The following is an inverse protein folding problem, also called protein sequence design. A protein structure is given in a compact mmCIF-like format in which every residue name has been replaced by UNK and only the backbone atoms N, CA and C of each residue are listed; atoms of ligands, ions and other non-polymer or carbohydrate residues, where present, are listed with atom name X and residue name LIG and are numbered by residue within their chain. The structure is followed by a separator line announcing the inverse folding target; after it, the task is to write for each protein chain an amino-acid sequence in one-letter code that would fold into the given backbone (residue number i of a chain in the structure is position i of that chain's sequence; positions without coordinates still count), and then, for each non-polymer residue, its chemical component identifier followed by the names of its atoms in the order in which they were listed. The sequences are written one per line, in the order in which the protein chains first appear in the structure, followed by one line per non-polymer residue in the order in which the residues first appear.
data_IF_825563237025
#
_entry.id   IF_825563237025
#
_cell.length_a   1.000
_cell.length_b   1.000
_cell.length_c   1.000
_cell.angle_alpha   90.00
_cell.angle_beta   90.00
_cell.angle_gamma   90.00
#
_symmetry.space_group_name_H-M   'P 1'
#
loop_
_entity.id
_entity.type
_entity.pdbx_description
1 polymer ?
#
# COMPACT_ATOMS: atom_id res chain seq x y z
N UNK A 1 -15.55 15.02 -7.84
CA UNK A 1 -14.70 14.48 -7.19
C UNK A 1 -14.15 13.54 -6.94
N UNK A 2 -12.88 12.87 -6.83
CA UNK A 2 -12.21 11.53 -6.56
C UNK A 2 -11.87 11.79 -5.64
N UNK A 3 -11.84 10.67 -4.79
CA UNK A 3 -11.16 10.35 -3.61
C UNK A 3 -10.57 8.95 -4.00
N UNK A 4 -9.30 8.63 -4.17
CA UNK A 4 -8.57 7.73 -4.63
C UNK A 4 -8.26 6.49 -3.23
N UNK A 5 -8.20 7.36 -2.18
CA UNK A 5 -7.59 6.67 -0.68
C UNK A 5 -8.90 5.77 -0.20
N UNK A 6 -9.91 6.51 -0.31
CA UNK A 6 -11.20 6.44 -0.21
C UNK A 6 -12.35 5.83 -0.66
N UNK A 7 -11.78 5.59 -1.95
CA UNK A 7 -12.48 4.52 -2.59
C UNK A 7 -13.84 4.92 -3.13
N UNK A 8 -13.70 6.61 -3.55
CA UNK A 8 -15.53 6.99 -3.69
C UNK A 8 -14.86 8.20 -4.58
N UNK A 9 -16.09 8.28 -5.65
CA UNK A 9 -16.49 9.78 -6.14
C UNK A 9 -17.69 10.12 -5.58
N UNK A 10 -17.64 11.72 -5.42
CA UNK A 10 -18.63 12.33 -4.70
C UNK A 10 -19.06 14.05 -5.68
N UNK A 11 -20.35 14.12 -5.35
CA UNK A 11 -20.49 15.33 -5.40
C UNK A 11 -20.74 16.44 -4.53
N UNK A 12 -19.99 17.30 -4.08
CA UNK A 12 -20.52 18.59 -3.14
C UNK A 12 -21.25 19.77 -3.63
N UNK A 13 -22.09 20.26 -2.85
CA UNK A 13 -22.63 21.49 -3.60
C UNK A 13 -22.05 22.86 -2.89
N UNK A 14 -22.80 23.77 -3.47
CA UNK A 14 -21.93 25.35 -2.95
C UNK A 14 -21.48 25.16 -1.60
N UNK A 15 -22.61 24.87 -0.86
CA UNK A 15 -22.70 24.93 0.67
C UNK A 15 -21.81 23.84 1.75
N UNK A 16 -20.95 22.79 0.62
CA UNK A 16 -19.93 21.74 0.91
C UNK A 16 -20.59 20.56 1.59
N UNK A 17 -22.33 20.72 1.44
CA UNK A 17 -22.91 19.05 1.71
C UNK A 17 -22.52 18.30 0.79
N UNK A 18 -22.14 17.08 1.04
CA UNK A 18 -22.22 15.74 -0.27
C UNK A 18 -23.69 15.95 -0.96
N UNK A 19 -24.07 15.96 -1.76
CA UNK A 19 -25.39 15.45 -2.45
C UNK A 19 -25.66 14.43 -3.38
N UNK A 20 -24.37 13.14 -4.12
CA UNK A 20 -24.49 12.42 -4.16
C UNK A 20 -22.94 11.78 -3.54
N UNK A 21 -22.91 10.00 -3.42
CA UNK A 21 -21.17 9.22 -3.69
C UNK A 21 -21.59 8.15 -4.03
N UNK A 22 -20.90 7.72 -4.67
CA UNK A 22 -20.67 5.60 -5.48
C UNK A 22 -19.36 5.67 -5.02
N UNK A 23 -19.36 4.29 -4.65
CA UNK A 23 -17.75 3.58 -4.36
C UNK A 23 -17.24 3.06 -5.74
N UNK A 24 -16.10 3.82 -5.79
CA UNK A 24 -15.40 3.36 -7.09
C UNK A 24 -14.04 2.83 -6.69
N UNK A 25 -13.25 1.73 -6.79
CA UNK A 25 -12.29 1.33 -6.65
C UNK A 25 -11.32 2.50 -6.80
N UNK A 26 -10.30 3.03 -6.24
CA UNK A 26 -9.24 3.99 -6.63
C UNK A 26 -9.17 5.02 -7.99
N UNK A 27 -10.34 6.01 -7.89
CA UNK A 27 -10.67 6.65 -9.03
C UNK A 27 -9.55 7.68 -8.83
N UNK A 28 -9.04 7.95 -9.95
CA UNK A 28 -7.99 9.33 -10.22
C UNK A 28 -8.73 10.69 -10.51
N UNK A 29 -9.75 10.49 -11.90
CA UNK A 29 -10.35 11.53 -11.59
C UNK A 29 -11.88 11.33 -12.42
N UNK A 30 -12.88 12.02 -12.51
CA UNK A 30 -14.60 12.10 -12.54
C UNK A 30 -15.05 13.12 -13.26
N UNK A 31 -15.81 12.85 -14.24
CA UNK A 31 -16.22 13.71 -15.14
C UNK A 31 -17.82 13.58 -14.96
N UNK A 32 -18.91 14.79 -14.92
CA UNK A 32 -20.46 15.30 -15.12
C UNK A 32 -20.59 14.25 -16.87
N UNK A 33 -21.30 13.37 -16.80
CA UNK A 33 -21.92 12.72 -18.05
C UNK A 33 -22.58 14.31 -19.17
N UNK A 34 -22.65 14.59 -20.62
CA UNK A 34 -23.20 15.44 -20.97
C UNK A 34 -22.57 16.96 -20.71
N UNK A 35 -21.43 17.27 -19.73
CA UNK A 35 -21.05 18.59 -19.80
C UNK A 35 -19.60 18.10 -20.71
N UNK A 36 -19.68 17.78 -21.86
CA UNK A 36 -18.74 17.68 -23.04
C UNK A 36 -17.39 17.13 -21.73
N UNK A 37 -16.24 17.38 -22.90
CA UNK A 37 -14.36 17.00 -22.54
C UNK A 37 -14.57 17.67 -21.97
N UNK A 38 -14.21 17.21 -20.36
CA UNK A 38 -13.45 17.75 -18.81
C UNK A 38 -14.44 18.55 -18.85
N UNK A 39 -15.68 18.66 -18.66
CA UNK A 39 -17.01 19.26 -17.96
C UNK A 39 -16.72 20.58 -18.73
N UNK A 40 -16.59 20.96 -19.99
CA UNK A 40 -16.41 22.12 -20.76
C UNK A 40 -17.25 23.38 -20.40
N UNK A 41 -18.32 22.94 -20.24
CA UNK A 41 -19.24 24.08 -19.23
C UNK A 41 -19.09 24.61 -17.83
N UNK A 42 -18.40 24.21 -17.24
CA UNK A 42 -18.02 24.09 -15.74
C UNK A 42 -17.66 25.38 -15.11
N UNK A 43 -17.48 26.16 -14.27
CA UNK A 43 -16.75 26.87 -13.21
C UNK A 43 -15.87 26.49 -12.11
N UNK A 44 -14.68 26.91 -12.08
CA UNK A 44 -13.58 25.73 -11.28
C UNK A 44 -14.38 26.47 -9.95
N UNK A 45 -13.86 25.62 -8.58
CA UNK A 45 -14.81 26.28 -6.89
C UNK A 45 -13.55 27.69 -6.74
N UNK A 46 -12.50 27.71 -7.26
CA UNK A 46 -11.75 29.42 -7.27
C UNK A 46 -12.45 30.59 -8.25
N UNK A 47 -13.10 30.11 -9.12
CA UNK A 47 -13.40 31.39 -10.05
C UNK A 47 -14.91 31.35 -9.14
N UNK A 48 -15.39 30.58 -8.67
CA UNK A 48 -16.65 31.10 -8.08
C UNK A 48 -16.56 31.76 -6.50
N UNK A 49 -15.06 31.59 -6.29
CA UNK A 49 -15.25 32.39 -4.97
C UNK A 49 -15.66 31.46 -4.06
N UNK A 50 -15.38 30.07 -4.09
CA UNK A 50 -16.18 29.55 -3.14
C UNK A 50 -14.92 28.92 -1.76
N UNK A 51 -14.76 29.42 -0.68
CA UNK A 51 -13.74 29.01 0.24
C UNK A 51 -13.92 27.54 0.78
N UNK A 52 -12.28 27.19 0.71
CA UNK A 52 -11.84 26.06 1.57
C UNK A 52 -12.04 25.74 2.93
N UNK A 53 -12.57 24.06 2.50
CA UNK A 53 -13.06 23.30 4.01
C UNK A 53 -11.93 22.76 4.09
N UNK A 54 -11.73 22.53 5.24
CA UNK A 54 -10.75 21.80 6.20
C UNK A 54 -10.90 20.87 7.02
N UNK A 55 -11.26 19.75 7.91
CA UNK A 55 -11.18 19.58 9.10
C UNK A 55 -10.40 19.70 9.75
N UNK A 56 -10.48 20.19 11.30
CA UNK A 56 -9.33 21.02 12.10
C UNK A 56 -8.77 19.34 12.24
N UNK A 57 -7.65 19.53 12.63
CA UNK A 57 -6.37 18.68 12.51
C UNK A 57 -6.89 17.84 14.16
N UNK A 58 -7.34 18.31 15.15
CA UNK A 58 -7.87 17.50 16.06
C UNK A 58 -9.49 16.61 16.08
N UNK A 59 -9.97 17.11 14.86
CA UNK A 59 -11.93 16.67 14.74
C UNK A 59 -11.05 14.86 14.08
N UNK A 60 -9.94 14.64 13.40
CA UNK A 60 -9.50 13.29 12.78
C UNK A 60 -9.28 12.57 13.82
N UNK A 61 -10.18 11.68 14.13
CA UNK A 61 -9.86 10.66 15.41
C UNK A 61 -8.77 9.61 14.92
N UNK A 62 -7.60 9.67 14.43
CA UNK A 62 -6.78 9.07 14.38
C UNK A 62 -7.04 7.81 15.28
N UNK A 63 -6.86 6.47 14.27
CA UNK A 63 -6.97 5.42 15.31
C UNK A 63 -5.53 4.99 16.33
N UNK A 64 -5.76 4.04 17.11
CA UNK A 64 -3.66 4.33 17.83
C UNK A 64 -2.88 3.95 16.96
N UNK A 65 -3.05 3.26 15.83
CA UNK A 65 -2.30 2.54 14.74
C UNK A 65 -1.70 3.96 14.25
N UNK A 66 -2.57 4.78 13.77
CA UNK A 66 -2.72 6.17 12.64
C UNK A 66 -1.71 7.50 12.93
N UNK A 67 -1.73 7.01 14.60
CA UNK A 67 -1.42 8.00 15.84
C UNK A 67 0.29 8.02 15.85
N UNK A 68 0.60 6.89 15.72
CA UNK A 68 2.01 5.99 15.70
C UNK A 68 3.02 5.77 14.65
N UNK A 69 2.16 5.70 13.46
CA UNK A 69 2.69 5.85 12.78
C UNK A 69 2.86 6.76 11.57
N UNK A 70 3.72 7.35 11.24
CA UNK A 70 4.27 8.76 9.82
C UNK A 70 3.27 8.29 8.82
N UNK A 71 2.57 9.24 8.31
CA UNK A 71 1.48 9.02 6.88
C UNK A 71 1.90 8.53 5.90
N UNK A 72 3.80 8.62 5.72
CA UNK A 72 4.14 8.07 4.57
C UNK A 72 4.38 6.33 4.85
N UNK A 73 4.52 5.78 5.99
CA UNK A 73 4.38 4.32 6.00
C UNK A 73 3.25 3.65 5.36
N UNK A 74 1.99 4.45 6.31
CA UNK A 74 0.49 4.48 6.05
C UNK A 74 0.54 4.23 4.29
N UNK A 75 0.65 5.04 3.75
CA UNK A 75 0.84 5.24 2.75
C UNK A 75 1.24 4.18 1.72
N UNK A 76 2.80 3.79 2.45
CA UNK A 76 3.31 2.99 1.44
C UNK A 76 2.74 1.36 1.93
N UNK A 77 2.69 1.39 3.04
CA UNK A 77 1.63 -0.28 3.20
C UNK A 77 0.53 -0.22 2.75
N UNK A 78 -0.21 0.37 2.41
CA UNK A 78 -1.74 0.45 1.58
C UNK A 78 -1.65 0.17 0.10
N UNK A 79 -0.18 0.90 -0.08
CA UNK A 79 0.44 0.54 -1.67
C UNK A 79 0.71 -0.44 -1.81
N UNK A 80 1.91 -1.29 -0.97
CA UNK A 80 2.09 -2.98 -0.91
C UNK A 80 1.00 -4.15 -0.73
N UNK A 81 0.13 -4.16 0.76
CA UNK A 81 -0.64 -4.51 0.72
C UNK A 81 -1.98 -4.48 -0.41
N UNK A 82 -2.55 -5.64 -0.74
CA UNK A 82 -3.65 -5.35 -1.46
C UNK A 82 -4.53 -5.55 -0.95
N UNK A 83 -6.02 -4.82 -0.96
CA UNK A 83 -7.38 -4.12 -0.41
C UNK A 83 -7.59 -4.96 0.54
N UNK A 84 -7.64 -6.85 0.23
CA UNK A 84 -8.01 -7.17 0.42
C UNK A 84 -7.53 -8.73 1.82
N UNK A 85 -5.87 -8.22 1.72
CA UNK A 85 -5.12 -8.29 2.98
C UNK A 85 -5.53 -7.49 3.93
N UNK A 86 -6.50 -7.84 4.69
CA UNK A 86 -6.65 -7.09 6.38
C UNK A 86 -5.67 -7.58 7.49
N UNK A 87 -5.53 -7.47 8.33
CA UNK A 87 -5.10 -7.43 10.04
C UNK A 87 -4.47 -8.94 9.95
N UNK A 88 -5.79 -9.65 9.86
CA UNK A 88 -5.43 -11.20 10.46
C UNK A 88 -4.56 -11.89 9.15
N UNK A 89 -4.96 -11.26 7.76
CA UNK A 89 -3.93 -11.82 6.59
C UNK A 89 -2.44 -11.74 6.90
N UNK A 90 -2.19 -10.43 7.27
CA UNK A 90 -1.06 -9.24 7.89
C UNK A 90 -0.12 -10.41 8.86
N UNK A 91 -1.21 -10.87 10.07
CA UNK A 91 -1.10 -11.85 11.41
C UNK A 91 -0.69 -13.04 10.95
N UNK A 92 -1.44 -13.40 9.77
CA UNK A 92 -0.91 -14.98 9.39
C UNK A 92 0.68 -14.66 8.47
N UNK A 93 0.83 -14.06 7.73
CA UNK A 93 1.93 -13.74 6.99
C UNK A 93 3.12 -13.71 7.72
N UNK A 94 2.75 -12.99 8.62
CA UNK A 94 3.90 -12.96 9.99
C UNK A 94 4.07 -14.39 11.03
N UNK A 95 3.21 -15.11 11.20
CA UNK A 95 2.86 -16.34 11.68
C UNK A 95 4.03 -17.11 10.62
N UNK A 96 3.55 -17.57 9.22
CA UNK A 96 4.08 -18.23 8.26
C UNK A 96 5.73 -18.14 8.18
N UNK A 97 6.51 -16.90 7.65
CA UNK A 97 7.26 -16.25 8.02
C UNK A 97 8.45 -17.13 9.25
N UNK A 98 7.40 -16.60 9.96
CA UNK A 98 8.34 -17.08 11.60
C UNK A 98 8.49 -18.79 11.03
N UNK A 99 7.51 -19.06 10.88
CA UNK A 99 7.19 -21.02 11.08
C UNK A 99 8.39 -21.09 9.90
N UNK A 100 8.68 -20.84 8.54
CA UNK A 100 9.23 -21.12 7.76
C UNK A 100 10.95 -20.93 8.19
N UNK A 101 10.86 -19.89 8.84
CA UNK A 101 12.16 -19.44 9.30
C UNK A 101 12.35 -20.45 10.54
N UNK A 102 11.67 -20.62 11.31
CA UNK A 102 12.04 -21.95 12.53
C UNK A 102 12.39 -22.89 12.10
N UNK A 103 11.40 -23.26 10.93
CA UNK A 103 11.58 -25.02 10.52
C UNK A 103 13.01 -24.89 10.01
N UNK A 104 13.48 -24.21 9.08
CA UNK A 104 14.46 -23.94 8.14
C UNK A 104 16.27 -24.11 9.22
N UNK A 105 15.82 -23.28 10.36
CA UNK A 105 16.77 -23.34 11.42
C UNK A 105 17.22 -24.96 12.42
N UNK A 106 15.63 -25.26 12.34
CA UNK A 106 15.36 -26.80 13.08
C UNK A 106 16.11 -27.78 11.72
N UNK A 107 15.77 -27.93 10.62
CA UNK A 107 16.32 -28.53 9.47
C UNK A 107 17.94 -28.52 9.35
N UNK A 108 18.26 -27.03 9.50
CA UNK A 108 19.77 -26.92 9.61
C UNK A 108 20.60 -27.80 10.32
N UNK A 109 19.66 -27.35 11.85
CA UNK A 109 20.45 -27.71 13.02
C UNK A 109 20.27 -29.45 12.98
N UNK A 110 19.26 -30.10 12.39
CA UNK A 110 19.49 -31.28 12.35
C UNK A 110 19.73 -32.29 11.02
N UNK A 111 20.54 -31.10 10.26
CA UNK A 111 20.68 -31.74 8.62
C UNK A 111 22.47 -32.13 9.37
N UNK A 112 22.91 -33.34 9.39
CA UNK A 112 24.00 -34.22 9.31
C UNK A 112 24.75 -33.63 8.26
N UNK A 113 24.52 -32.87 7.31
CA UNK A 113 24.81 -33.25 5.80
C UNK A 113 26.62 -32.07 6.01
N UNK A 114 27.36 -33.15 5.89
CA UNK A 114 28.59 -32.62 5.81
C UNK A 114 29.18 -31.92 4.13
N UNK A 115 28.73 -30.62 4.12
CA UNK A 115 29.04 -29.71 2.73
C UNK A 115 30.73 -30.00 3.19
N UNK A 116 30.69 -31.02 1.67
CA UNK A 116 32.30 -31.59 1.09
C UNK A 116 32.02 -30.76 0.32
N UNK A 117 33.13 -29.46 -0.07
CA UNK A 117 33.77 -29.28 -1.15
C UNK A 117 34.81 -29.98 -2.17
N UNK A 118 34.46 -30.45 -2.72
CA UNK A 118 35.45 -31.30 -3.88
C UNK A 118 35.60 -30.62 -4.73
N UNK A 119 37.00 -29.74 -4.46
CA UNK A 119 38.04 -29.09 -5.54
C UNK A 119 38.68 -29.81 -6.73
N UNK A 120 38.12 -29.42 -7.97
CA UNK A 120 38.48 -29.92 -9.06
C UNK A 120 40.25 -29.47 -9.05
N UNK A 121 41.22 -28.84 -7.89
CA UNK A 121 42.36 -28.56 -8.60
C UNK A 121 42.96 -29.97 -8.39
N UNK A 122 43.74 -30.93 -9.00
CA UNK A 122 44.27 -31.81 -9.17
C UNK A 122 46.09 -31.12 -9.45
N UNK A 123 47.07 -30.86 -9.06
CA UNK A 123 48.40 -30.81 -9.06
C UNK A 123 49.00 -31.38 -9.36
N UNK A 124 49.44 -31.98 -10.74
CA UNK A 124 50.62 -33.19 -11.07
C UNK A 124 51.87 -32.49 -10.73
N UNK A 125 52.55 -32.21 -9.78
CA UNK A 125 53.95 -32.08 -9.46
C UNK A 125 54.93 -33.24 -9.88
N UNK A 126 54.63 -33.30 -11.78
CA UNK A 126 55.93 -33.86 -12.16
C UNK A 126 57.45 -33.37 -12.31
N UNK A 127 57.90 -33.50 -10.63
CA UNK A 127 59.53 -33.66 -10.85
C UNK A 127 60.37 -34.74 -11.50
N UNK A 128 60.43 -35.01 -12.59
CA UNK A 128 61.55 -35.52 -13.05
C UNK A 128 63.06 -35.29 -12.59
N UNK A 129 63.97 -35.10 -11.76
CA UNK A 129 65.26 -35.69 -11.95
C UNK A 129 65.44 -36.93 -10.90
#
# INVERSE_FOLDING_TARGET
MTDSNGDRVLEVAENGTVVWQSTVGFPYESERLGTGDESAGGQSAASLDLSSRSVARGDVSAGPLDAALPPKLVNSISYALPRWVGLLEGVALVVLLGSLLGWGILEYRWQDRRVSVRSPVDLDTNDRT
#
